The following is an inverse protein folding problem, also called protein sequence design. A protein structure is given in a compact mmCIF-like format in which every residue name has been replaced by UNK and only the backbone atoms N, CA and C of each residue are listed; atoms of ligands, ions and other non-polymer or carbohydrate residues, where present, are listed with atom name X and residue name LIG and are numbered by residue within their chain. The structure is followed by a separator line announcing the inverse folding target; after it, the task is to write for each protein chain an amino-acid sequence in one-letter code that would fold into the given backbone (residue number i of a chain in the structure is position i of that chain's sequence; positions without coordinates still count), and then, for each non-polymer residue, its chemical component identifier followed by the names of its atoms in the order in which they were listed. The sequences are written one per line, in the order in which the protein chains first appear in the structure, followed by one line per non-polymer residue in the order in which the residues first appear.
data_IF_784695945805
#
_entry.id   IF_784695945805
#
_cell.length_a   1.000
_cell.length_b   1.000
_cell.length_c   1.000
_cell.angle_alpha   90.00
_cell.angle_beta   90.00
_cell.angle_gamma   90.00
#
_symmetry.space_group_name_H-M   'P 1'
#
loop_
_entity.id
_entity.type
_entity.pdbx_description
1 polymer ?
#
# COMPACT_ATOMS: atom_id res chain seq x y z
N UNK A 1 -19.10 -6.24 8.97
CA UNK A 1 -19.49 -5.10 9.71
C UNK A 1 -19.00 -3.97 9.88
N UNK A 2 -18.57 -2.85 9.36
CA UNK A 2 -17.68 -1.89 8.94
C UNK A 2 -16.99 -1.62 10.22
N UNK A 3 -16.08 -1.48 10.69
CA UNK A 3 -15.53 -1.71 12.01
C UNK A 3 -13.95 -1.18 12.10
N UNK A 4 -13.29 -0.32 12.66
CA UNK A 4 -12.11 -0.06 13.11
C UNK A 4 -11.50 -0.67 14.13
N UNK A 5 -11.63 -1.97 14.98
CA UNK A 5 -11.07 -3.05 15.26
C UNK A 5 -9.79 -3.41 14.57
N UNK A 6 -8.97 -3.11 15.59
CA UNK A 6 -7.19 -3.49 15.40
C UNK A 6 -7.19 -4.97 14.77
N UNK A 7 -6.35 -5.63 13.88
CA UNK A 7 -6.48 -7.01 13.58
C UNK A 7 -6.14 -8.06 15.01
N UNK A 8 -4.78 -7.34 15.56
CA UNK A 8 -3.81 -7.74 16.81
C UNK A 8 -4.22 -6.78 17.99
N UNK A 9 -4.53 -7.28 19.02
CA UNK A 9 -4.05 -6.51 20.30
C UNK A 9 -2.82 -5.61 20.84
N UNK A 10 -1.80 -6.05 20.01
CA UNK A 10 -0.35 -5.78 19.90
C UNK A 10 -0.51 -4.63 18.78
N UNK A 11 -1.55 -4.28 18.20
CA UNK A 11 -1.46 -2.69 17.18
C UNK A 11 -2.58 -1.97 18.13
N UNK A 12 -3.29 -1.95 18.99
CA UNK A 12 -3.87 -0.88 20.36
C UNK A 12 -2.83 0.39 19.93
N UNK A 13 -2.72 1.30 19.60
CA UNK A 13 -1.89 2.51 19.64
C UNK A 13 -3.04 3.87 20.33
N UNK A 14 -2.49 4.96 20.80
CA UNK A 14 -2.98 5.82 21.36
C UNK A 14 -3.35 6.78 20.46
N UNK A 15 -2.39 6.71 19.22
CA UNK A 15 -2.73 7.26 17.72
C UNK A 15 -2.39 6.42 16.45
N UNK A 16 -4.09 6.64 15.86
CA UNK A 16 -4.56 5.21 15.06
C UNK A 16 -4.48 5.84 13.20
N UNK A 17 -4.49 5.36 12.62
CA UNK A 17 -4.44 5.39 10.91
C UNK A 17 -6.08 6.40 10.97
N UNK A 18 -6.17 7.31 10.66
CA UNK A 18 -7.54 7.58 10.03
C UNK A 18 -8.31 7.17 8.85
N UNK A 19 -9.53 6.45 8.63
CA UNK A 19 -10.00 5.92 7.95
C UNK A 19 -10.56 7.02 6.65
N UNK A 20 -10.74 6.82 5.96
CA UNK A 20 -10.76 7.65 4.72
C UNK A 20 -11.62 7.22 3.94
N UNK A 21 -12.57 8.13 2.95
CA UNK A 21 -12.95 6.96 1.34
C UNK A 21 -12.00 6.89 0.51
N UNK A 22 -12.41 6.27 -0.93
CA UNK A 22 -11.74 6.16 -1.68
C UNK A 22 -11.24 7.28 -2.51
N UNK A 23 -12.49 8.21 -2.84
CA UNK A 23 -12.30 9.56 -3.29
C UNK A 23 -10.90 10.38 -2.66
N UNK A 24 -10.91 10.35 -1.52
CA UNK A 24 -10.17 10.83 -0.01
C UNK A 24 -8.58 10.02 -0.75
N UNK A 25 -8.56 8.78 -0.80
CA UNK A 25 -7.26 8.48 -1.02
C UNK A 25 -6.89 8.37 -2.43
N UNK A 26 -7.59 8.24 -3.22
CA UNK A 26 -7.05 8.93 -4.79
C UNK A 26 -6.66 10.05 -4.83
N UNK A 27 -7.51 11.07 -4.27
CA UNK A 27 -7.07 12.73 -3.79
C UNK A 27 -5.34 12.85 -3.06
N UNK A 28 -5.24 12.12 -2.45
CA UNK A 28 -4.00 11.87 -1.66
C UNK A 28 -2.59 11.24 -2.48
N UNK A 29 -3.25 10.10 -3.50
CA UNK A 29 -2.05 10.11 -4.30
C UNK A 29 -2.09 10.62 -5.40
N UNK A 30 -2.94 11.64 -6.09
CA UNK A 30 -2.70 12.60 -7.10
C UNK A 30 -1.57 13.91 -6.30
N UNK A 31 -2.13 13.65 -5.29
CA UNK A 31 -1.06 15.40 -4.88
C UNK A 31 0.07 15.26 -4.45
N UNK A 32 0.55 13.40 -4.45
CA UNK A 32 1.69 13.08 -4.33
C UNK A 32 2.10 13.80 -5.19
N UNK A 33 3.88 14.16 -4.56
CA UNK A 33 5.07 14.71 -5.88
C UNK A 33 5.54 12.98 -6.61
N UNK A 34 5.64 11.57 -5.61
CA UNK A 34 6.80 10.51 -5.83
C UNK A 34 5.63 9.05 -4.97
N UNK A 35 4.56 9.14 -5.62
CA UNK A 35 3.64 8.40 -5.32
C UNK A 35 4.44 6.84 -5.57
N UNK A 36 4.28 6.00 -4.88
CA UNK A 36 4.50 4.69 -5.04
C UNK A 36 3.55 3.28 -4.46
N UNK A 37 2.86 2.28 -5.40
CA UNK A 37 2.54 1.63 -5.08
C UNK A 37 3.36 -0.08 -4.32
N UNK A 38 3.21 -0.42 -3.04
CA UNK A 38 3.47 -1.72 -3.24
C UNK A 38 3.02 -2.75 -2.66
N UNK A 39 3.17 -3.70 -3.19
CA UNK A 39 2.28 -4.98 -3.94
C UNK A 39 2.62 -6.17 -3.02
N UNK A 40 2.03 -6.79 -2.00
CA UNK A 40 2.19 -8.29 -1.42
C UNK A 40 1.93 -9.11 -1.96
N UNK A 41 1.81 -10.68 -1.27
CA UNK A 41 1.79 -11.86 -1.46
C UNK A 41 0.16 -12.41 -1.73
N UNK A 42 -0.41 -11.63 -1.33
CA UNK A 42 -1.99 -12.01 -1.62
C UNK A 42 -2.54 -11.74 -3.04
N UNK A 43 -1.73 -11.33 -3.88
CA UNK A 43 -1.65 -10.84 -5.18
C UNK A 43 -1.75 -12.45 -5.81
N UNK A 44 -0.93 -13.26 -5.80
CA UNK A 44 -1.05 -14.86 -5.40
C UNK A 44 -2.21 -15.17 -5.53
N UNK A 45 -3.44 -15.40 -5.08
CA UNK A 45 -4.10 -15.63 -3.97
C UNK A 45 -5.65 -15.33 -5.06
N UNK A 46 -5.51 -13.53 -5.69
CA UNK A 46 -6.39 -13.64 -6.11
C UNK A 46 -6.06 -12.84 -6.59
N UNK A 47 -6.54 -12.14 -8.49
CA UNK A 47 -6.03 -11.77 -10.04
C UNK A 47 -6.97 -10.99 -9.80
N UNK A 48 -7.96 -10.62 -8.89
CA UNK A 48 -8.52 -9.22 -8.92
C UNK A 48 -7.59 -8.11 -8.33
N UNK A 49 -7.24 -8.40 -7.75
CA UNK A 49 -5.79 -7.60 -6.76
C UNK A 49 -4.94 -7.04 -7.93
N UNK A 50 -4.46 -8.08 -8.63
CA UNK A 50 -3.68 -8.40 -9.60
C UNK A 50 -3.54 -7.41 -10.38
N UNK A 51 -5.41 -7.33 -11.29
CA UNK A 51 -5.89 -6.49 -11.79
C UNK A 51 -6.00 -5.15 -11.83
N UNK A 52 -6.55 -4.95 -10.38
CA UNK A 52 -6.14 -3.54 -9.53
C UNK A 52 -5.01 -2.93 -9.69
N UNK A 53 -3.74 -3.45 -9.32
CA UNK A 53 -2.39 -3.02 -9.39
C UNK A 53 -2.14 -2.63 -11.04
N UNK A 54 -2.95 -3.55 -11.79
CA UNK A 54 -2.62 -2.82 -12.99
C UNK A 54 -3.06 -2.08 -13.04
N UNK A 55 -4.33 -1.80 -13.02
CA UNK A 55 -4.84 -0.06 -13.45
C UNK A 55 -4.22 1.05 -13.05
N UNK A 56 -3.76 0.88 -11.63
CA UNK A 56 -2.92 1.62 -10.80
C UNK A 56 -1.98 2.03 -11.61
N UNK A 57 -0.82 1.06 -12.28
CA UNK A 57 0.40 1.28 -12.95
C UNK A 57 -0.04 1.90 -13.80
N UNK A 58 -1.48 1.50 -14.86
CA UNK A 58 -2.10 2.39 -16.17
C UNK A 58 -1.61 4.32 -15.48
N UNK A 59 -2.22 4.12 -14.70
CA UNK A 59 -2.71 5.43 -13.84
C UNK A 59 -0.84 6.30 -13.44
N UNK A 60 0.22 5.51 -14.30
CA UNK A 60 1.68 5.96 -14.19
C UNK A 60 2.38 6.06 -12.89
N UNK A 61 1.23 5.34 -11.85
CA UNK A 61 1.80 4.96 -10.59
C UNK A 61 2.60 3.89 -10.06
N UNK A 62 4.28 3.96 -9.94
CA UNK A 62 4.98 3.29 -10.30
C UNK A 62 4.85 2.10 -9.23
N UNK A 63 5.61 1.08 -9.49
CA UNK A 63 5.22 -0.50 -8.36
C UNK A 63 6.34 -1.04 -8.10
N UNK A 64 6.51 -1.21 -6.87
CA UNK A 64 7.90 -2.24 -5.54
C UNK A 64 6.85 -3.27 -5.48
N UNK A 65 6.87 -4.50 -6.09
CA UNK A 65 6.05 -5.81 -5.75
C UNK A 65 7.56 -6.53 -5.22
N UNK A 66 6.79 -6.61 -3.73
CA UNK A 66 7.49 -7.64 -2.59
C UNK A 66 7.67 -9.20 -2.66
N UNK A 67 8.21 -9.89 -2.54
CA UNK A 67 8.26 -11.33 -2.17
C UNK A 67 7.35 -11.91 -3.93
N UNK A 68 6.66 -12.71 -3.57
CA UNK A 68 5.95 -13.37 -4.84
C UNK A 68 4.92 -13.01 -5.66
N UNK A 69 4.31 -11.30 -5.44
CA UNK A 69 3.84 -10.30 -6.01
C UNK A 69 4.10 -10.12 -6.89
N UNK A 70 5.54 -10.20 -7.38
CA UNK A 70 6.22 -9.68 -8.68
C UNK A 70 5.86 -10.63 -10.12
N UNK A 71 5.80 -12.07 -9.77
CA UNK A 71 5.04 -13.21 -10.69
C UNK A 71 3.84 -12.60 -11.38
N UNK A 72 2.81 -12.58 -10.45
CA UNK A 72 1.50 -12.31 -11.34
C UNK A 72 1.60 -11.18 -12.42
N UNK A 73 1.96 -10.18 -11.99
CA UNK A 73 2.20 -8.59 -12.26
C UNK A 73 3.34 -8.36 -13.43
N UNK A 74 4.57 -9.24 -13.51
CA UNK A 74 5.27 -9.07 -14.73
C UNK A 74 4.70 -10.06 -15.93
N UNK A 75 3.80 -11.38 -15.58
CA UNK A 75 3.24 -11.54 -16.40
C UNK A 75 1.55 -10.98 -17.16
N UNK A 76 1.62 -10.06 -16.72
CA UNK A 76 0.79 -8.87 -17.31
C UNK A 76 1.39 -7.96 -17.81
N UNK A 77 2.53 -7.66 -18.05
CA UNK A 77 3.18 -6.31 -18.65
C UNK A 77 3.82 -5.36 -17.96
N UNK A 78 3.92 -5.36 -16.29
CA UNK A 78 4.04 -4.56 -15.39
C UNK A 78 5.23 -4.67 -15.44
N UNK A 79 5.99 -3.55 -15.80
CA UNK A 79 7.58 -3.26 -15.45
C UNK A 79 7.63 -2.52 -13.61
N UNK A 80 8.18 -3.21 -13.17
CA UNK A 80 8.23 -3.03 -11.46
C UNK A 80 9.52 -2.37 -11.18
N UNK A 81 9.41 -1.44 -10.46
CA UNK A 81 10.46 -0.77 -9.94
C UNK A 81 11.44 -1.95 -9.15
N UNK A 82 10.87 -2.66 -8.59
CA UNK A 82 11.75 -3.59 -8.31
C UNK A 82 10.96 -4.56 -7.92
N UNK A 83 11.80 -6.28 -7.75
CA UNK A 83 10.98 -7.47 -7.79
C UNK A 83 12.15 -8.50 -6.55
N UNK A 84 12.57 -7.99 -6.15
CA UNK A 84 13.80 -8.88 -5.49
C UNK A 84 13.82 -8.59 -3.93
N UNK A 85 13.24 -6.99 -3.49
CA UNK A 85 13.80 -6.66 -1.87
C UNK A 85 12.28 -7.60 -1.31
N UNK A 86 12.05 -8.03 -0.11
CA UNK A 86 11.58 -8.07 0.56
C UNK A 86 10.41 -6.59 1.72
N UNK A 87 9.21 -6.78 1.58
CA UNK A 87 8.81 -5.64 2.68
C UNK A 87 9.60 -4.78 3.65
N UNK A 88 10.19 -5.51 4.34
CA UNK A 88 11.32 -5.46 5.17
C UNK A 88 12.27 -4.36 4.53
N UNK A 89 13.30 -4.71 3.74
CA UNK A 89 14.41 -4.00 2.95
C UNK A 89 13.70 -3.17 2.30
N UNK A 90 12.73 -2.93 1.92
CA UNK A 90 11.32 -1.91 1.24
C UNK A 90 11.80 -1.23 2.17
N UNK A 91 11.69 -0.95 3.62
CA UNK A 91 10.92 -0.62 4.67
C UNK A 91 12.32 0.09 5.19
N UNK A 92 12.97 -0.59 5.24
CA UNK A 92 14.53 -0.01 5.66
C UNK A 92 14.77 1.16 4.46
N UNK A 93 15.33 1.42 3.37
CA UNK A 93 15.48 1.82 2.27
C UNK A 93 14.20 3.21 2.40
N UNK A 94 12.61 2.92 2.75
CA UNK A 94 11.97 4.13 2.70
C UNK A 94 12.59 5.16 4.20
N UNK A 95 13.49 4.13 5.07
CA UNK A 95 13.55 4.88 6.52
C UNK A 95 14.85 5.68 5.85
N UNK A 96 15.61 5.81 5.21
CA UNK A 96 16.85 6.54 4.64
C UNK A 96 16.30 7.49 4.23
N UNK A 97 16.48 8.72 4.85
CA UNK A 97 16.34 10.17 4.30
C UNK A 97 17.22 10.47 3.00
N UNK A 98 18.44 9.53 2.99
CA UNK A 98 19.47 9.89 1.48
C UNK A 98 19.06 9.06 0.88
N UNK A 99 18.18 7.85 0.72
CA UNK A 99 17.70 7.06 -0.24
C UNK A 99 16.91 7.72 -1.56
N UNK A 100 17.75 7.66 -2.81
CA UNK A 100 16.75 8.17 -4.07
C UNK A 100 15.99 7.36 -4.76
N UNK A 101 15.79 6.82 -3.70
CA UNK A 101 14.80 5.54 -5.40
C UNK A 101 15.12 4.44 -6.09
N UNK A 102 14.28 3.58 -6.22
CA UNK A 102 14.89 2.61 -7.45
C UNK A 102 14.75 3.69 -8.81
N UNK A 103 14.71 4.68 -9.38
CA UNK A 103 14.82 5.38 -10.21
C UNK A 103 15.83 6.74 -10.52
N UNK A 104 16.11 7.04 -8.96
CA UNK A 104 17.01 7.96 -8.64
C UNK A 104 16.06 9.53 -8.93
N UNK A 105 14.79 9.63 -8.59
CA UNK A 105 14.10 10.69 -8.65
C UNK A 105 13.84 11.29 -7.29
N UNK A 106 14.45 10.45 -5.76
CA UNK A 106 14.28 10.43 -4.77
C UNK A 106 13.04 9.40 -3.78
N UNK A 107 13.41 9.90 -2.60
CA UNK A 107 12.34 9.17 -1.58
C UNK A 107 11.11 9.18 -2.20
N UNK A 108 10.27 8.39 -1.48
CA UNK A 108 8.19 8.56 -2.06
C UNK A 108 7.78 9.13 -0.08
N UNK A 109 6.99 10.24 -0.96
CA UNK A 109 6.21 11.10 -0.17
C UNK A 109 4.45 10.22 0.11
N UNK A 110 4.40 9.49 -0.78
CA UNK A 110 3.00 9.00 -0.95
C UNK A 110 3.45 7.24 -1.29
N UNK A 111 2.82 6.60 0.08
CA UNK A 111 2.93 5.15 -0.54
C UNK A 111 1.57 4.25 -0.46
N UNK A 112 1.59 3.98 -1.25
CA UNK A 112 0.56 2.58 -0.66
C UNK A 112 0.68 1.30 -0.73
N UNK A 113 -0.59 0.64 0.04
CA UNK A 113 0.22 -1.07 0.14
C UNK A 113 -0.88 -1.48 0.01
N UNK A 114 -1.51 -2.92 -1.24
CA UNK A 114 -1.93 -3.60 -1.55
C UNK A 114 -1.58 -5.34 -1.35
N UNK A 115 -2.51 -5.79 -1.03
CA UNK A 115 -2.30 -7.30 -0.72
C UNK A 115 -1.11 -8.23 -0.24
N UNK A 116 -0.77 -6.95 0.75
CA UNK A 116 0.14 -7.55 2.35
C UNK A 116 -0.42 -8.21 3.14
N UNK A 117 -0.02 -9.29 4.14
CA UNK A 117 -0.44 -10.02 4.76
C UNK A 117 -0.21 -8.98 6.38
N UNK A 118 -1.56 -8.97 7.12
CA UNK A 118 -1.84 -7.87 7.58
C UNK A 118 -1.21 -7.60 9.11
N UNK A 119 -0.95 -8.35 9.61
CA UNK A 119 0.41 -8.83 10.56
C UNK A 119 1.67 -7.82 10.16
N UNK A 120 2.23 -8.87 8.89
CA UNK A 120 3.36 -8.11 8.52
C UNK A 120 2.99 -6.45 7.89
N UNK A 121 1.98 -6.41 7.60
CA UNK A 121 2.35 -4.89 7.15
C UNK A 121 2.45 -3.99 8.09
N UNK A 122 1.19 -4.16 9.50
CA UNK A 122 1.13 -3.29 11.15
C UNK A 122 2.99 -3.41 11.29
N UNK A 123 3.73 -4.08 11.21
CA UNK A 123 4.97 -3.67 11.71
C UNK A 123 5.84 -3.09 10.58
N UNK A 124 5.82 -2.98 9.40
CA UNK A 124 6.14 -1.76 8.72
C UNK A 124 6.02 -0.56 8.69
N UNK A 125 4.19 -0.35 9.04
CA UNK A 125 3.91 1.00 9.15
C UNK A 125 3.79 1.44 10.48
N UNK A 126 4.35 0.36 11.36
CA UNK A 126 4.71 0.99 12.86
C UNK A 126 6.10 1.66 12.45
N UNK A 127 6.80 1.13 12.22
CA UNK A 127 8.70 1.57 11.54
C UNK A 127 8.58 3.15 10.94
N UNK A 128 7.72 3.34 9.98
CA UNK A 128 7.38 4.25 9.02
C UNK A 128 6.57 5.67 10.15
N UNK A 129 5.68 5.04 10.55
CA UNK A 129 5.23 5.90 11.29
C UNK A 129 5.59 6.62 12.38
N UNK A 130 7.09 6.02 12.53
CA UNK A 130 7.81 6.57 13.77
C UNK A 130 8.92 7.52 13.62
N UNK A 131 9.32 7.10 12.05
CA UNK A 131 10.80 6.98 12.03
C UNK A 131 11.04 8.05 10.27
N UNK A 132 9.84 8.36 9.74
CA UNK A 132 9.90 8.91 8.51
C UNK A 132 8.52 10.02 8.25
N UNK A 133 8.67 10.48 7.47
CA UNK A 133 7.36 11.80 7.34
C UNK A 133 6.42 11.35 6.10
N UNK A 134 6.61 9.91 5.87
CA UNK A 134 5.87 9.05 4.61
C UNK A 134 4.38 9.29 4.56
N UNK A 135 3.77 9.82 3.96
CA UNK A 135 1.91 9.26 4.24
C UNK A 135 2.10 7.75 3.37
N UNK A 136 1.35 7.29 4.66
CA UNK A 136 1.32 5.67 4.40
C UNK A 136 -0.39 5.69 4.13
N UNK A 137 -0.70 4.86 3.08
CA UNK A 137 -2.34 4.73 2.69
C UNK A 137 -2.10 3.45 2.68
N UNK A 138 -2.76 2.57 3.60
CA UNK A 138 -3.53 1.10 3.16
C UNK A 138 -4.56 0.89 2.98
N UNK A 139 -4.42 0.33 1.35
CA UNK A 139 -5.75 -0.08 0.64
C UNK A 139 -6.34 -1.21 0.37
N UNK A 140 -5.71 -2.15 1.50
CA UNK A 140 -6.08 -3.12 1.89
C UNK A 140 -7.30 -3.49 2.52
N UNK A 141 -7.80 -4.61 2.66
CA UNK A 141 -9.37 -5.21 2.96
C UNK A 141 -9.67 -4.89 4.84
N UNK A 142 -8.21 -4.93 5.31
CA UNK A 142 -8.32 -4.98 6.84
C UNK A 142 -7.79 -3.66 7.43
N UNK A 143 -8.26 -2.83 8.19
CA UNK A 143 -7.57 -1.47 8.77
C UNK A 143 -6.37 -1.92 9.58
N UNK A 144 -5.68 -0.72 8.96
CA UNK A 144 -4.05 -0.61 9.48
C UNK A 144 -3.88 0.45 10.47
N UNK A 145 -3.82 -0.02 11.96
CA UNK A 145 -4.11 0.96 12.46
C UNK A 145 -2.74 2.35 12.65
N UNK A 146 -1.28 1.46 12.22
CA UNK A 146 0.25 2.25 12.10
C UNK A 146 0.03 3.16 10.56
N UNK A 147 -1.06 2.77 9.76
CA UNK A 147 -1.01 4.08 8.66
C UNK A 147 -1.40 5.14 8.80
N UNK A 148 -0.53 6.02 8.13
CA UNK A 148 -1.36 7.61 7.85
C UNK A 148 -3.33 7.10 7.71
N UNK A 149 -3.52 6.51 7.33
CA UNK A 149 -4.55 6.50 6.23
C UNK A 149 -5.44 5.23 5.90
N UNK A 150 -6.06 4.81 5.85
CA UNK A 150 -6.37 3.51 6.33
C UNK A 150 -7.96 2.98 5.47
N UNK A 151 -8.43 1.81 4.76
CA UNK A 151 -9.76 1.70 5.23
C UNK A 151 -10.61 1.34 6.41
N UNK A 152 -11.54 1.27 6.56
CA UNK A 152 -12.07 0.36 7.47
C UNK A 152 -11.95 -1.25 7.44
N UNK A 153 -12.20 -1.88 8.13
CA UNK A 153 -12.53 -3.24 8.09
C UNK A 153 -13.61 -3.60 7.24
N UNK A 154 -13.22 -4.22 5.57
CA UNK A 154 -14.32 -4.44 4.95
C UNK A 154 -14.60 -5.40 4.42
N UNK A 155 -15.79 -6.29 3.84
CA UNK A 155 -15.72 -7.72 3.59
C UNK A 155 -15.04 -7.64 2.07
N UNK A 156 -14.83 -8.81 1.37
CA UNK A 156 -13.90 -9.10 0.38
C UNK A 156 -14.90 -8.28 -0.72
N UNK A 157 -16.51 -8.34 -0.91
CA UNK A 157 -17.18 -7.42 -2.23
C UNK A 157 -16.94 -5.86 -1.67
N UNK A 158 -17.17 -5.50 -0.84
CA UNK A 158 -17.09 -4.03 -0.14
C UNK A 158 -15.27 -3.69 -0.52
N UNK A 159 -14.48 -4.49 -0.47
CA UNK A 159 -13.19 -4.07 -0.38
C UNK A 159 -12.77 -4.03 -2.15
N UNK A 160 -13.60 -4.79 -3.01
CA UNK A 160 -13.10 -4.81 -4.42
C UNK A 160 -13.80 -3.37 -4.46
N UNK A 161 -15.01 -3.22 -4.62
CA UNK A 161 -16.12 -2.06 -4.95
C UNK A 161 -15.03 -0.66 -4.60
N UNK A 162 -14.46 -0.78 -3.31
CA UNK A 162 -14.05 0.58 -2.80
C UNK A 162 -12.46 0.76 -3.42
N UNK A 163 -12.16 -0.49 -3.78
CA UNK A 163 -10.79 -0.22 -5.03
C UNK A 163 -10.85 0.36 -5.96
N UNK A 164 -12.11 -0.58 -6.85
CA UNK A 164 -12.08 0.36 -8.21
C UNK A 164 -12.82 1.68 -8.06
N UNK A 165 -13.65 1.82 -6.74
CA UNK A 165 -13.57 3.45 -6.75
C UNK A 165 -12.91 4.32 -6.91
N UNK A 166 -11.57 4.05 -5.78
CA UNK A 166 -10.39 4.77 -5.86
C UNK A 166 -9.81 4.63 -7.26
N UNK A 167 -9.93 3.62 -7.94
CA UNK A 167 -9.15 3.68 -9.47
C UNK A 167 -9.21 4.40 -10.25
N UNK A 168 -11.19 4.81 -10.34
CA UNK A 168 -11.97 5.32 -11.28
C UNK A 168 -11.33 7.00 -10.53
N UNK A 169 -11.26 7.33 -9.48
CA UNK A 169 -11.17 8.61 -8.73
C UNK A 169 -9.39 8.84 -8.88
N UNK A 170 -8.18 7.93 -9.65
CA UNK A 170 -7.12 8.66 -9.97
C UNK A 170 -6.80 9.23 -11.06
#
# INVERSE_FOLDING_TARGET
MRNESSFDVADVQVERATTVKSEVMAALTKRAKNPVLVTGGRLLGDSRLVDYAVKIYDKEIPIIATGASSKPLIQRGVSVQSAVFTLHHITQYMLDREWMGFDNKGGYDVVLYLGIEPYLLSRMLSALKHFSEITTLSIDRFYQPHATYSFPNLFEDEHYSEIEKMIDNL
#
